data_IF_066635710834
#
_entry.id   IF_066635710834
#
_cell.length_a   1.000
_cell.length_b   1.000
_cell.length_c   1.000
_cell.angle_alpha   90.00
_cell.angle_beta   90.00
_cell.angle_gamma   90.00
#
_symmetry.space_group_name_H-M   'P 1'
#
loop_
_entity.id
_entity.type
_entity.pdbx_description
1 polymer ?
#
# COMPACT_ATOMS: atom_id res chain seq x y z
N UNK A 1 0.58 -16.85 1.55
CA UNK A 1 -0.62 -16.84 1.45
C UNK A 1 -1.61 -15.80 1.76
N UNK A 2 -2.14 -14.83 0.93
CA UNK A 2 -2.59 -13.37 1.00
C UNK A 2 -4.22 -13.56 1.61
N UNK A 3 -4.20 -13.27 2.48
CA UNK A 3 -5.51 -13.04 3.32
C UNK A 3 -6.38 -11.49 3.05
N UNK A 4 -5.61 -10.76 2.60
CA UNK A 4 -6.50 -9.38 2.18
C UNK A 4 -5.57 -8.64 0.77
N UNK A 5 -6.37 -8.39 -0.30
CA UNK A 5 -5.79 -8.20 -1.38
C UNK A 5 -5.77 -6.59 -1.23
N UNK A 6 -5.52 -5.73 -2.08
CA UNK A 6 -5.75 -4.30 -2.62
C UNK A 6 -5.59 -4.31 -3.98
N UNK A 7 -6.60 -4.36 -4.74
CA UNK A 7 -6.41 -4.47 -6.20
C UNK A 7 -6.69 -3.45 -6.69
N UNK A 8 -7.26 -2.16 -6.05
CA UNK A 8 -7.09 -0.91 -6.78
C UNK A 8 -5.85 -0.23 -6.60
N UNK A 9 -5.35 -1.24 -5.75
CA UNK A 9 -3.87 -0.38 -5.36
C UNK A 9 -2.72 -0.62 -7.50
N UNK A 10 -3.00 -1.63 -7.89
CA UNK A 10 -3.02 -1.70 -9.27
C UNK A 10 -3.46 -1.51 -10.43
N UNK A 11 -4.85 -0.75 -10.20
CA UNK A 11 -5.40 -0.83 -10.97
C UNK A 11 -5.02 1.39 -11.23
N UNK A 12 -4.59 1.55 -10.00
CA UNK A 12 -4.26 3.46 -9.81
C UNK A 12 -3.02 3.33 -9.67
N UNK A 13 -1.89 2.42 -9.82
CA UNK A 13 -0.53 2.60 -9.44
C UNK A 13 0.30 1.64 -10.14
N UNK A 14 1.47 2.03 -11.21
CA UNK A 14 2.26 0.47 -11.48
C UNK A 14 3.27 0.60 -10.41
N UNK A 15 3.47 -0.57 -10.24
CA UNK A 15 4.32 -1.10 -9.06
C UNK A 15 5.12 -1.81 -9.62
N UNK A 16 6.40 -0.98 -9.18
CA UNK A 16 7.47 -1.42 -9.79
C UNK A 16 8.37 -2.19 -8.30
N UNK A 17 8.50 -2.40 -7.33
CA UNK A 17 9.37 -3.11 -6.78
C UNK A 17 8.09 -3.22 -5.16
N UNK A 18 8.45 -4.76 -4.86
CA UNK A 18 7.97 -4.67 -3.45
C UNK A 18 8.58 -5.27 -2.58
N UNK A 19 7.86 -5.12 -1.40
CA UNK A 19 8.86 -5.32 0.15
C UNK A 19 7.67 -6.09 1.08
N UNK A 20 8.46 -6.55 1.62
CA UNK A 20 7.35 -7.31 2.60
C UNK A 20 7.95 -6.95 4.34
N UNK A 21 7.13 -6.24 4.53
CA UNK A 21 7.54 -5.64 5.71
C UNK A 21 6.45 -6.34 7.20
N UNK A 22 7.39 -6.25 8.40
CA UNK A 22 6.18 -6.55 9.48
C UNK A 22 5.45 -5.55 9.77
N UNK A 23 4.40 -6.05 10.73
CA UNK A 23 3.52 -5.19 11.05
C UNK A 23 3.07 -5.23 12.52
N UNK A 24 3.27 -4.20 13.14
CA UNK A 24 2.99 -3.81 14.92
C UNK A 24 1.78 -3.83 14.90
N UNK A 25 0.78 -5.50 15.66
CA UNK A 25 -0.66 -5.51 15.44
C UNK A 25 -0.64 -5.54 17.02
N UNK A 26 -1.98 -5.30 17.53
CA UNK A 26 -2.35 -5.99 19.08
C UNK A 26 -3.13 -7.27 18.60
N UNK A 27 -3.31 -8.10 19.47
CA UNK A 27 -3.84 -9.09 19.97
C UNK A 27 -5.04 -9.07 19.37
N UNK A 28 -6.23 -8.50 19.08
CA UNK A 28 -7.34 -8.18 18.90
C UNK A 28 -7.28 -8.17 16.96
N UNK A 29 -6.35 -7.66 16.78
CA UNK A 29 -6.24 -7.33 15.15
C UNK A 29 -5.93 -8.34 14.56
N UNK A 30 -4.88 -9.28 15.42
CA UNK A 30 -4.52 -10.69 14.67
C UNK A 30 -5.78 -11.81 14.16
N UNK A 31 -6.62 -11.45 15.41
CA UNK A 31 -7.59 -12.52 15.26
C UNK A 31 -8.53 -11.84 14.28
N UNK A 32 -8.81 -10.32 13.95
CA UNK A 32 -9.78 -9.76 12.84
C UNK A 32 -9.22 -10.29 11.68
N UNK A 33 -8.15 -10.18 11.52
CA UNK A 33 -6.98 -10.10 10.03
C UNK A 33 -7.34 -12.06 9.76
N UNK A 34 -7.47 -12.46 10.81
CA UNK A 34 -6.95 -14.03 10.46
C UNK A 34 -8.93 -14.69 10.03
N UNK A 35 -9.42 -13.60 10.67
CA UNK A 35 -10.80 -13.84 10.40
C UNK A 35 -12.11 -13.48 9.25
N UNK A 36 -10.92 -12.33 8.61
CA UNK A 36 -10.63 -11.81 7.06
C UNK A 36 -11.61 -10.18 6.72
N UNK A 37 -11.28 -10.08 8.43
CA UNK A 37 -12.09 -9.03 9.05
C UNK A 37 -11.40 -7.48 9.10
N UNK A 38 -10.41 -7.36 7.78
CA UNK A 38 -9.48 -6.59 7.61
C UNK A 38 -9.73 -5.88 6.10
N UNK A 39 -9.64 -4.81 5.90
CA UNK A 39 -9.92 -3.98 4.62
C UNK A 39 -8.54 -2.52 4.29
N UNK A 40 -7.82 -2.96 2.93
CA UNK A 40 -7.12 -1.94 2.67
C UNK A 40 -7.21 -1.01 1.76
N UNK A 41 -7.91 -1.09 1.48
CA UNK A 41 -8.47 -0.63 0.06
C UNK A 41 -8.50 0.86 -0.20
N UNK A 42 -8.52 1.63 1.13
CA UNK A 42 -8.71 3.19 1.82
C UNK A 42 -7.18 3.29 1.87
N UNK A 43 -6.56 2.17 2.51
CA UNK A 43 -4.99 2.28 3.46
C UNK A 43 -3.95 2.90 2.11
N UNK A 44 -2.76 3.52 3.17
CA UNK A 44 -1.98 4.28 2.20
C UNK A 44 -0.68 4.14 3.02
N UNK A 45 0.62 3.96 2.96
CA UNK A 45 1.86 3.98 3.29
C UNK A 45 2.53 5.05 3.78
N UNK A 46 3.15 5.40 4.95
CA UNK A 46 3.51 6.87 5.01
C UNK A 46 4.61 6.75 5.85
N UNK A 47 5.90 7.52 5.60
CA UNK A 47 6.89 7.76 6.35
C UNK A 47 6.78 9.11 7.06
N UNK A 48 6.82 8.98 8.47
CA UNK A 48 7.44 9.91 9.52
C UNK A 48 8.59 9.30 10.32
N UNK A 49 9.58 10.71 10.60
CA UNK A 49 10.59 10.75 11.05
C UNK A 49 11.57 9.28 10.96
N UNK A 50 11.89 8.92 9.81
CA UNK A 50 12.48 7.90 9.23
C UNK A 50 11.75 6.56 9.59
N UNK A 51 10.69 6.69 10.07
CA UNK A 51 9.83 5.11 10.13
C UNK A 51 8.54 5.25 9.24
N UNK A 52 8.04 4.05 9.03
CA UNK A 52 6.99 3.40 7.94
C UNK A 52 5.81 3.27 9.01
N UNK A 53 4.55 3.65 7.96
CA UNK A 53 3.39 3.45 9.02
C UNK A 53 1.89 2.92 8.07
N UNK A 54 1.67 2.30 8.18
CA UNK A 54 0.13 1.77 7.37
C UNK A 54 -0.43 2.78 8.41
N UNK A 55 -1.30 3.94 6.98
CA UNK A 55 -2.46 4.78 7.93
C UNK A 55 -3.95 4.00 6.62
N UNK A 56 -5.20 4.32 7.76
CA UNK A 56 -6.39 4.24 7.11
C UNK A 56 -6.70 2.72 6.83
N UNK A 57 -5.73 1.72 7.28
CA UNK A 57 -6.56 0.17 7.15
C UNK A 57 -7.64 0.09 8.41
N UNK A 58 -8.86 -0.47 7.70
CA UNK A 58 -9.83 -0.97 8.51
C UNK A 58 -9.37 -2.53 8.72
N UNK A 59 -9.72 -2.39 10.38
CA UNK A 59 -9.40 -4.12 10.89
C UNK A 59 -10.72 -3.79 11.81
N UNK A 60 -11.66 -4.31 11.41
CA UNK A 60 -12.68 -4.77 12.57
C UNK A 60 -12.46 -6.05 13.26
N UNK A 61 -13.08 -5.34 14.73
CA UNK A 61 -12.98 -6.09 15.94
C UNK A 61 -14.05 -7.01 16.00
N UNK A 62 -13.36 -8.46 16.61
CA UNK A 62 -14.63 -9.44 16.34
C UNK A 62 -15.55 -9.39 17.65
N UNK A 63 -16.87 -9.90 17.41
CA UNK A 63 -17.63 -9.39 18.90
C UNK A 63 -17.33 -10.38 19.85
N UNK A 64 -16.27 -11.24 19.90
CA UNK A 64 -16.18 -12.07 20.74
C UNK A 64 -14.60 -11.13 21.88
N UNK A 65 -14.45 -9.85 21.20
CA UNK A 65 -13.34 -9.43 21.62
C UNK A 65 -13.89 -8.62 23.36
N UNK A 66 -12.72 -8.93 24.02
CA UNK A 66 -12.87 -8.30 25.68
C UNK A 66 -13.23 -6.92 25.66
N UNK A 67 -14.23 -6.98 26.77
CA UNK A 67 -14.76 -5.48 26.98
C UNK A 67 -13.56 -3.94 27.75
N UNK A 68 -12.67 -4.82 27.90
CA UNK A 68 -11.28 -4.52 28.15
C UNK A 68 -10.86 -3.46 26.94
N UNK A 69 -10.94 -4.18 26.32
CA UNK A 69 -10.24 -3.64 24.89
C UNK A 69 -11.21 -2.69 24.04
N UNK A 70 -10.18 -1.39 23.68
CA UNK A 70 -11.30 -0.13 23.06
C UNK A 70 -10.29 -0.33 21.52
N UNK A 71 -11.40 -1.18 20.72
CA UNK A 71 -10.75 -1.38 19.44
C UNK A 71 -10.77 0.25 18.44
N UNK A 72 -9.59 -0.02 18.00
CA UNK A 72 -9.90 1.48 17.26
C UNK A 72 -9.50 1.06 15.90
N UNK A 73 -10.49 0.74 15.00
CA UNK A 73 -10.84 0.10 13.77
C UNK A 73 -9.07 0.91 12.59
N UNK A 74 -9.34 2.06 12.67
CA UNK A 74 -8.57 2.90 12.34
C UNK A 74 -6.74 3.20 12.65
N UNK A 75 -6.72 2.26 13.60
CA UNK A 75 -5.63 2.73 14.51
C UNK A 75 -4.67 2.81 13.18
N UNK A 76 -3.31 3.70 13.18
CA UNK A 76 -2.23 3.70 12.98
C UNK A 76 -1.31 2.46 13.11
N UNK A 77 -0.36 2.70 11.82
CA UNK A 77 0.06 0.39 12.50
C UNK A 77 1.67 0.93 11.96
N UNK A 78 2.37 0.30 12.39
CA UNK A 78 3.74 0.69 12.35
C UNK A 78 4.54 -0.37 11.50
N UNK A 79 5.12 -0.30 10.20
CA UNK A 79 5.62 -1.54 9.44
C UNK A 79 6.94 -1.64 9.52
N UNK A 80 7.30 -2.89 9.47
CA UNK A 80 9.07 -2.71 10.37
C UNK A 80 10.09 -3.39 9.19
N UNK A 81 10.97 -2.89 8.58
CA UNK A 81 11.46 -2.99 7.49
C UNK A 81 12.58 -3.04 7.95
N UNK A 82 13.80 -3.40 7.39
CA UNK A 82 15.91 -3.39 7.66
C UNK A 82 16.01 -2.35 7.55
N UNK A 83 17.03 -1.60 8.05
CA UNK A 83 17.61 -0.25 7.86
C UNK A 83 17.71 0.46 6.17
N UNK A 84 18.22 -0.66 5.42
CA UNK A 84 18.36 -0.10 4.12
C UNK A 84 17.52 -0.19 3.35
N UNK A 85 16.24 -0.93 3.53
CA UNK A 85 14.98 -0.73 2.98
C UNK A 85 14.82 0.48 2.89
N UNK A 86 14.56 0.89 4.21
CA UNK A 86 13.57 1.94 4.75
C UNK A 86 14.80 3.28 4.41
N UNK A 87 16.15 3.12 4.46
CA UNK A 87 16.61 4.25 3.70
C UNK A 87 16.35 4.05 1.95
N UNK A 88 16.16 3.06 1.23
CA UNK A 88 15.68 2.96 -0.11
C UNK A 88 14.67 3.74 -0.19
N UNK A 89 13.10 3.02 0.31
CA UNK A 89 11.99 3.94 0.17
C UNK A 89 11.96 5.30 0.89
N UNK A 90 12.58 5.84 1.59
CA UNK A 90 12.62 7.07 1.81
C UNK A 90 13.25 8.40 0.64
N UNK A 91 14.31 7.41 -0.08
CA UNK A 91 14.74 8.39 -1.02
C UNK A 91 14.10 8.15 -2.19
N UNK A 92 13.36 7.68 -2.72
CA UNK A 92 12.15 7.08 -3.47
C UNK A 92 11.55 8.02 -3.90
N UNK A 93 10.74 7.72 -2.79
CA UNK A 93 9.48 8.42 -2.09
C UNK A 93 9.87 10.16 -2.31
N UNK A 94 11.01 10.95 -1.56
CA UNK A 94 11.41 12.07 -1.44
C UNK A 94 12.35 12.44 -3.03
N UNK A 95 13.00 11.38 -4.03
CA UNK A 95 13.41 12.39 -4.74
C UNK A 95 13.13 11.59 -5.63
N UNK A 96 12.30 10.60 -5.90
CA UNK A 96 11.85 10.17 -7.30
C UNK A 96 10.40 10.13 -8.10
N UNK A 97 9.93 10.90 -6.59
CA UNK A 97 8.34 10.46 -6.92
C UNK A 97 7.25 9.66 -6.91
N UNK A 98 8.33 8.82 -5.90
CA UNK A 98 7.39 7.55 -5.46
C UNK A 98 6.55 7.24 -4.95
N UNK A 99 5.33 6.83 -4.65
CA UNK A 99 4.77 6.63 -3.43
C UNK A 99 4.73 5.01 -2.88
N UNK A 100 4.52 5.01 -1.65
CA UNK A 100 4.16 3.97 -1.46
C UNK A 100 2.62 3.07 -0.77
N UNK A 101 2.62 1.66 -1.05
CA UNK A 101 0.86 1.86 -0.51
C UNK A 101 1.02 0.23 -0.64
N UNK A 102 -0.18 -0.31 0.55
CA UNK A 102 -0.25 -1.52 0.96
C UNK A 102 -1.18 -2.34 -0.42
N UNK A 103 -0.28 -3.31 -0.61
CA UNK A 103 -0.69 -4.25 -1.46
C UNK A 103 -1.43 -5.37 -1.01
N UNK A 104 -1.52 -6.20 0.17
CA UNK A 104 -1.69 -7.19 0.82
C UNK A 104 -1.25 -7.42 2.61
N UNK A 105 -2.31 -8.23 2.91
CA UNK A 105 -1.75 -8.66 4.14
C UNK A 105 -1.59 -10.45 3.85
N UNK A 106 -0.48 -11.03 4.48
CA UNK A 106 -0.33 -12.39 4.25
C UNK A 106 0.29 -12.61 5.57
N UNK A 107 -0.08 -14.77 5.58
CA UNK A 107 1.00 -15.32 6.08
C UNK A 107 2.27 -15.66 5.78
N UNK A 108 3.39 -15.01 7.05
CA UNK A 108 4.47 -15.74 6.23
C UNK A 108 5.55 -15.99 7.62
N UNK A 109 5.50 -17.17 7.30
CA UNK A 109 6.46 -18.20 8.77
C UNK A 109 5.40 -18.15 10.19
N UNK A 110 4.01 -17.84 10.34
CA UNK A 110 3.18 -17.67 10.94
C UNK A 110 3.12 -16.46 11.78
N UNK A 111 3.50 -15.39 11.12
CA UNK A 111 2.88 -14.03 11.13
C UNK A 111 2.42 -13.57 10.19
N UNK A 112 1.65 -12.26 10.32
CA UNK A 112 1.03 -11.76 9.43
C UNK A 112 2.14 -10.69 9.13
N UNK A 113 2.15 -10.16 7.65
CA UNK A 113 3.11 -9.35 6.98
C UNK A 113 2.08 -8.54 6.54
N UNK A 114 2.97 -7.24 5.76
CA UNK A 114 2.14 -6.37 4.80
C UNK A 114 3.12 -6.70 3.87
N UNK A 115 2.41 -6.74 2.59
CA UNK A 115 3.76 -6.24 1.28
C UNK A 115 2.90 -4.82 0.60
N UNK A 116 4.03 -4.12 0.68
CA UNK A 116 4.26 -2.55 -0.02
C UNK A 116 4.56 -2.77 -1.22
N UNK A 117 4.22 -1.89 -1.72
CA UNK A 117 4.51 -1.56 -3.50
C UNK A 117 5.26 0.08 -3.45
N UNK A 118 6.73 -0.11 -4.16
CA UNK A 118 7.03 1.18 -4.65
C UNK A 118 6.69 1.53 -6.07
N UNK A 119 5.65 2.42 -5.98
CA UNK A 119 5.46 2.59 -7.15
C UNK A 119 4.46 3.78 -7.74
N UNK A 120 4.24 4.55 -8.50
CA UNK A 120 4.18 5.66 -9.31
C UNK A 120 2.72 5.64 -9.91
N UNK A 121 1.63 6.73 -9.46
CA UNK A 121 0.17 6.83 -9.61
C UNK A 121 0.46 6.97 -11.41
N UNK A 122 -0.59 6.21 -11.55
CA UNK A 122 -1.32 6.38 -13.27
C UNK A 122 -2.25 7.89 -13.26
N UNK A 123 -0.74 8.95 -13.79
CA UNK A 123 -0.83 9.89 -13.76
C UNK A 123 -2.03 10.59 -14.57
N UNK A 124 -2.83 11.55 -14.75
CA UNK A 124 -4.00 12.44 -15.44
C UNK A 124 -3.58 11.92 -16.96
N UNK A 125 -2.41 12.64 -17.20
CA UNK A 125 -1.63 12.59 -18.28
C UNK A 125 -1.19 11.36 -18.95
N UNK A 126 -1.17 10.07 -18.44
CA UNK A 126 -0.67 8.68 -18.66
C UNK A 126 -2.24 8.25 -19.47
N UNK A 127 -2.81 8.62 -18.30
CA UNK A 127 -4.16 8.21 -19.05
C UNK A 127 -5.03 9.03 -19.79
N UNK A 128 -4.43 10.08 -20.07
CA UNK A 128 -4.97 10.52 -21.62
C UNK A 128 -3.88 10.03 -22.54
N UNK A 129 -2.69 10.21 -22.10
CA UNK A 129 -1.96 9.32 -23.41
C UNK A 129 -3.06 7.81 -23.77
N UNK A 130 -2.99 6.81 -22.74
CA UNK A 130 -3.44 6.04 -23.46
C UNK A 130 -5.20 5.83 -24.02
N UNK A 131 -5.82 6.99 -23.32
CA UNK A 131 -6.75 7.59 -24.52
C UNK A 131 -6.60 7.66 -25.76
N UNK A 132 -5.21 8.27 -26.09
CA UNK A 132 -5.37 9.01 -27.42
C UNK A 132 -4.68 7.92 -28.28
N UNK A 133 -4.32 7.16 -27.39
CA UNK A 133 -3.83 5.57 -28.07
C UNK A 133 -4.50 4.96 -28.49
N UNK A 134 -6.22 4.98 -28.04
CA UNK A 134 -7.06 4.45 -28.44
C UNK A 134 -8.29 5.22 -28.97
N UNK A 135 -8.05 6.50 -29.03
CA UNK A 135 -8.76 7.24 -29.91
C UNK A 135 -8.25 7.75 -30.66
N UNK A 136 -6.90 7.55 -31.25
CA UNK A 136 -6.68 8.21 -32.24
C UNK A 136 -5.27 8.44 -31.67
N UNK A 137 -4.52 7.49 -30.84
CA UNK A 137 -3.59 7.62 -30.39
C UNK A 137 -3.08 8.39 -31.07
N UNK A 138 -3.42 9.43 -31.18
CA UNK A 138 -3.18 10.49 -31.96
C UNK A 138 -2.09 11.11 -31.66
N UNK A 139 -1.96 11.62 -31.30
CA UNK A 139 -1.12 12.17 -31.49
C UNK A 139 0.19 11.56 -31.24
N UNK A 140 0.57 11.70 -31.04
CA UNK A 140 1.29 11.61 -30.55
C UNK A 140 2.10 11.54 -30.12
N UNK A 141 1.96 11.42 -29.66
CA UNK A 141 2.38 11.49 -28.84
C UNK A 141 3.12 12.33 -29.02
N UNK A 142 2.88 12.97 -28.79
CA UNK A 142 3.32 13.18 -28.73
C UNK A 142 4.06 13.32 -28.33
N UNK A 143 4.15 13.74 -27.96
CA UNK A 143 4.32 13.42 -27.69
C UNK A 143 4.93 13.96 -26.91
N UNK A 144 4.98 13.64 -26.10
CA UNK A 144 5.30 12.77 -25.94
C UNK A 144 5.86 13.00 -25.41
N UNK A 145 5.73 13.32 -25.13
CA UNK A 145 5.49 13.25 -24.61
C UNK A 145 5.96 12.73 -24.06
N UNK A 146 6.03 13.23 -23.91
CA UNK A 146 6.42 12.95 -23.89
C UNK A 146 6.73 13.14 -22.98
N UNK A 147 6.62 12.98 -22.95
CA UNK A 147 6.87 12.37 -22.19
C UNK A 147 7.61 11.83 -21.41
N UNK A 148 7.97 12.18 -21.43
CA UNK A 148 7.49 11.76 -21.23
C UNK A 148 7.93 11.57 -20.19
N UNK A 149 8.44 11.53 -19.62
CA UNK A 149 8.62 10.93 -19.14
C UNK A 149 9.34 10.77 -18.87
#
# INVERSE_FOLDING_TARGET
MSIVDNKKAFFDYFVEERFEAGIVLEGWEVKAIRAGKAQIKEAYVTIRNGEIFLFGAHISALTSTSTHVHPETTRTRKLLLNAAEISKLIGKVERSGYTLMPLNLHFSKGRIKCEIGLAKGKKQHDKRETEKQRDGQREIQAAMKTHRR
#
